data_IF_433161106193
#
_entry.id   IF_433161106193
#
_cell.length_a   1.000
_cell.length_b   1.000
_cell.length_c   1.000
_cell.angle_alpha   90.00
_cell.angle_beta   90.00
_cell.angle_gamma   90.00
#
_symmetry.space_group_name_H-M   'P 1'
#
loop_
_entity.id
_entity.type
_entity.pdbx_description
1 polymer ?
2 water ?
#
# COMPACT_ATOMS: atom_id res chain seq x y z
N UNK A 1 -14.98 -1.48 4.96
CA UNK A 1 -14.89 -2.92 5.35
C UNK A 1 -13.44 -3.38 5.44
N UNK A 2 -12.76 -3.51 4.30
CA UNK A 2 -11.34 -3.93 4.26
C UNK A 2 -10.59 -3.38 3.05
N UNK A 3 -9.29 -3.14 3.23
CA UNK A 3 -8.44 -2.59 2.18
C UNK A 3 -7.18 -3.43 1.94
N UNK A 4 -6.67 -3.37 0.71
CA UNK A 4 -5.38 -3.96 0.38
C UNK A 4 -4.43 -2.82 0.07
N UNK A 5 -3.32 -2.75 0.80
CA UNK A 5 -2.42 -1.62 0.67
C UNK A 5 -1.21 -1.99 -0.18
N UNK A 6 -0.99 -1.21 -1.24
CA UNK A 6 0.09 -1.46 -2.20
C UNK A 6 1.44 -0.98 -1.67
N UNK A 7 2.51 -1.59 -2.17
CA UNK A 7 3.89 -1.25 -1.82
C UNK A 7 4.19 0.26 -1.85
N UNK A 8 3.76 0.93 -2.92
CA UNK A 8 4.07 2.34 -3.12
C UNK A 8 3.60 3.24 -1.98
N UNK A 9 2.51 2.84 -1.31
CA UNK A 9 2.04 3.56 -0.13
C UNK A 9 3.14 3.55 0.94
N UNK A 10 3.63 2.36 1.28
CA UNK A 10 4.68 2.22 2.29
C UNK A 10 5.97 2.92 1.87
N UNK A 11 6.34 2.80 0.60
CA UNK A 11 7.53 3.47 0.11
C UNK A 11 7.44 4.99 0.28
N UNK A 12 6.31 5.56 -0.11
CA UNK A 12 6.08 7.00 0.03
C UNK A 12 6.17 7.44 1.49
N UNK A 13 5.71 6.59 2.41
CA UNK A 13 5.70 6.90 3.84
C UNK A 13 7.12 7.12 4.39
N UNK A 14 8.04 6.23 4.03
CA UNK A 14 9.43 6.29 4.51
C UNK A 14 10.38 7.13 3.66
N UNK A 15 10.06 7.29 2.37
CA UNK A 15 10.89 8.10 1.47
C UNK A 15 10.49 9.58 1.58
N UNK A 16 11.30 10.34 2.32
CA UNK A 16 10.91 11.69 2.75
C UNK A 16 10.79 12.68 1.58
N UNK A 17 11.57 12.46 0.53
CA UNK A 17 11.57 13.35 -0.63
C UNK A 17 10.69 12.84 -1.77
N UNK A 18 9.98 11.73 -1.54
CA UNK A 18 9.09 11.19 -2.56
C UNK A 18 7.92 12.13 -2.83
N UNK A 19 7.49 12.19 -4.09
CA UNK A 19 6.38 13.04 -4.49
C UNK A 19 5.10 12.69 -3.73
N UNK A 20 4.97 11.43 -3.32
CA UNK A 20 3.79 10.96 -2.60
C UNK A 20 3.96 10.93 -1.07
N UNK A 21 4.99 11.58 -0.55
CA UNK A 21 5.29 11.42 0.87
C UNK A 21 4.13 11.83 1.77
N UNK A 22 3.56 13.02 1.53
CA UNK A 22 2.45 13.48 2.35
C UNK A 22 1.17 12.70 2.08
N UNK A 23 0.99 12.30 0.82
CA UNK A 23 -0.07 11.34 0.46
C UNK A 23 -0.01 10.12 1.38
N UNK A 24 1.18 9.52 1.49
CA UNK A 24 1.38 8.31 2.30
C UNK A 24 1.20 8.57 3.80
N UNK A 25 1.75 9.68 4.30
CA UNK A 25 1.56 10.01 5.71
C UNK A 25 0.06 10.07 6.03
N UNK A 26 -0.69 10.81 5.21
CA UNK A 26 -2.12 10.96 5.41
C UNK A 26 -2.86 9.63 5.30
N UNK A 27 -2.53 8.84 4.28
CA UNK A 27 -3.18 7.53 4.09
C UNK A 27 -2.88 6.61 5.28
N UNK A 28 -1.62 6.58 5.71
CA UNK A 28 -1.24 5.73 6.84
C UNK A 28 -1.96 6.15 8.13
N UNK A 29 -2.00 7.45 8.42
CA UNK A 29 -2.73 7.92 9.61
C UNK A 29 -4.20 7.51 9.56
N UNK A 30 -4.88 7.80 8.45
CA UNK A 30 -6.28 7.40 8.27
C UNK A 30 -6.48 5.89 8.36
N UNK A 31 -5.57 5.13 7.75
CA UNK A 31 -5.64 3.67 7.77
C UNK A 31 -5.56 3.14 9.20
N UNK A 32 -4.54 3.55 9.95
CA UNK A 32 -4.39 3.06 11.33
C UNK A 32 -5.53 3.57 12.23
N UNK A 33 -6.13 4.70 11.87
CA UNK A 33 -7.31 5.22 12.58
C UNK A 33 -8.58 4.46 12.21
N UNK A 34 -8.50 3.59 11.20
CA UNK A 34 -9.60 2.69 10.87
C UNK A 34 -10.51 3.11 9.73
N UNK A 35 -10.13 4.15 8.98
CA UNK A 35 -10.97 4.68 7.90
C UNK A 35 -11.47 3.63 6.89
N UNK A 36 -10.62 2.67 6.54
CA UNK A 36 -10.96 1.68 5.53
C UNK A 36 -11.18 0.30 6.12
N UNK A 37 -11.23 0.24 7.45
CA UNK A 37 -11.46 -1.03 8.14
C UNK A 37 -10.18 -1.83 8.29
N UNK A 38 -10.31 -3.15 8.21
CA UNK A 38 -9.17 -4.06 8.32
C UNK A 38 -8.18 -3.89 7.17
N UNK A 39 -6.89 -3.93 7.49
CA UNK A 39 -5.83 -3.69 6.51
C UNK A 39 -5.07 -4.96 6.12
N UNK A 40 -4.96 -5.21 4.82
CA UNK A 40 -4.22 -6.36 4.29
C UNK A 40 -3.05 -5.98 3.40
N UNK A 41 -2.03 -6.84 3.39
CA UNK A 41 -1.10 -6.94 2.26
C UNK A 41 -1.07 -8.41 1.81
N UNK A 42 -0.71 -8.66 0.56
CA UNK A 42 -0.43 -10.04 0.16
C UNK A 42 1.01 -10.35 0.58
N UNK A 43 1.38 -11.62 0.58
CA UNK A 43 2.76 -11.97 0.83
C UNK A 43 3.69 -11.47 -0.29
N UNK A 44 3.13 -11.20 -1.47
CA UNK A 44 3.88 -10.61 -2.58
C UNK A 44 4.16 -9.15 -2.32
N UNK A 45 3.15 -8.40 -1.88
CA UNK A 45 3.35 -7.00 -1.49
C UNK A 45 4.32 -6.96 -0.30
N UNK A 46 4.17 -7.89 0.64
CA UNK A 46 5.05 -7.93 1.81
C UNK A 46 6.52 -8.08 1.39
N UNK A 47 6.78 -9.06 0.53
CA UNK A 47 8.10 -9.29 -0.04
C UNK A 47 8.62 -8.03 -0.77
N UNK A 48 7.79 -7.45 -1.64
CA UNK A 48 8.21 -6.30 -2.44
C UNK A 48 8.59 -5.10 -1.56
N UNK A 49 7.75 -4.85 -0.57
CA UNK A 49 7.95 -3.75 0.36
C UNK A 49 9.21 -3.91 1.23
N UNK A 50 9.34 -5.05 1.92
CA UNK A 50 10.53 -5.32 2.75
C UNK A 50 11.81 -5.18 1.95
N UNK A 51 11.82 -5.82 0.77
CA UNK A 51 12.99 -5.83 -0.10
C UNK A 51 13.34 -4.42 -0.57
N UNK A 52 12.33 -3.66 -0.98
CA UNK A 52 12.51 -2.32 -1.53
C UNK A 52 12.97 -1.31 -0.47
N UNK A 53 12.33 -1.34 0.70
CA UNK A 53 12.74 -0.47 1.80
C UNK A 53 14.21 -0.70 2.15
N UNK A 54 14.60 -1.96 2.24
CA UNK A 54 15.97 -2.33 2.53
C UNK A 54 16.91 -1.89 1.42
N UNK A 55 16.52 -2.15 0.17
CA UNK A 55 17.31 -1.75 -1.00
C UNK A 55 17.55 -0.24 -1.07
N UNK A 56 16.52 0.54 -0.76
CA UNK A 56 16.61 1.99 -0.82
C UNK A 56 17.23 2.60 0.44
N UNK A 57 17.76 1.75 1.33
CA UNK A 57 18.37 2.18 2.60
C UNK A 57 17.40 2.92 3.52
N UNK A 58 16.17 2.41 3.56
CA UNK A 58 15.09 2.96 4.35
C UNK A 58 14.81 2.02 5.54
N UNK A 59 13.99 2.47 6.50
CA UNK A 59 13.70 1.71 7.72
C UNK A 59 12.84 0.45 7.54
N UNK A 60 13.41 -0.56 6.86
CA UNK A 60 12.77 -1.86 6.77
C UNK A 60 12.51 -2.38 8.18
N UNK A 61 13.48 -2.17 9.08
CA UNK A 61 13.31 -2.60 10.47
C UNK A 61 12.09 -1.95 11.11
N UNK A 62 11.93 -0.64 10.94
CA UNK A 62 10.78 0.08 11.52
C UNK A 62 9.46 -0.31 10.86
N UNK A 63 9.48 -0.57 9.55
CA UNK A 63 8.30 -1.13 8.88
C UNK A 63 7.88 -2.45 9.52
N UNK A 64 8.83 -3.37 9.66
CA UNK A 64 8.59 -4.65 10.34
C UNK A 64 7.92 -4.47 11.71
N UNK A 65 8.55 -3.70 12.58
CA UNK A 65 8.04 -3.49 13.95
C UNK A 65 6.68 -2.81 13.94
N UNK A 66 6.61 -1.67 13.25
CA UNK A 66 5.42 -0.83 13.27
C UNK A 66 4.18 -1.35 12.56
N UNK A 67 4.36 -2.09 11.47
CA UNK A 67 3.22 -2.53 10.63
C UNK A 67 2.94 -4.03 10.67
N UNK A 68 4.02 -4.82 10.70
CA UNK A 68 3.92 -6.27 10.58
C UNK A 68 3.83 -6.95 11.96
N UNK A 69 4.86 -6.79 12.78
CA UNK A 69 4.89 -7.35 14.14
C UNK A 69 3.76 -6.83 15.01
N UNK A 70 3.34 -5.59 14.76
CA UNK A 70 2.23 -4.97 15.48
C UNK A 70 0.87 -5.59 15.16
N UNK A 71 0.79 -6.34 14.07
CA UNK A 71 -0.49 -6.86 13.58
C UNK A 71 -1.40 -5.77 13.00
N UNK A 72 -0.83 -4.59 12.73
CA UNK A 72 -1.55 -3.52 12.03
C UNK A 72 -2.00 -4.03 10.64
N UNK A 73 -1.11 -4.74 9.95
CA UNK A 73 -1.43 -5.38 8.67
C UNK A 73 -1.72 -6.85 8.88
N UNK A 74 -2.70 -7.36 8.15
CA UNK A 74 -2.89 -8.78 8.04
C UNK A 74 -2.29 -9.23 6.71
N UNK A 75 -1.66 -10.39 6.72
CA UNK A 75 -1.00 -10.90 5.53
C UNK A 75 -1.82 -12.02 4.91
N UNK A 76 -2.04 -11.92 3.60
CA UNK A 76 -2.73 -12.96 2.85
C UNK A 76 -1.67 -13.78 2.11
N UNK A 77 -1.60 -15.07 2.42
CA UNK A 77 -0.68 -15.98 1.75
C UNK A 77 -1.44 -16.61 0.62
N UNK A 78 -1.06 -16.25 -0.60
CA UNK A 78 -1.83 -16.60 -1.78
C UNK A 78 -1.62 -18.06 -2.21
N UNK A 79 -2.72 -18.76 -2.46
CA UNK A 79 -2.65 -20.16 -2.84
C UNK A 79 -2.53 -20.38 -4.36
N UNK A 80 -2.41 -21.64 -4.76
CA UNK A 80 -2.22 -21.97 -6.16
C UNK A 80 -3.37 -21.50 -7.07
N UNK A 81 -4.59 -21.42 -6.54
CA UNK A 81 -5.72 -21.00 -7.37
C UNK A 81 -5.68 -19.50 -7.63
N UNK A 82 -5.37 -18.71 -6.61
CA UNK A 82 -5.14 -17.27 -6.81
C UNK A 82 -4.00 -17.02 -7.79
N UNK A 83 -2.90 -17.75 -7.63
CA UNK A 83 -1.71 -17.56 -8.47
C UNK A 83 -1.92 -18.02 -9.93
N UNK A 84 -2.68 -19.10 -10.12
CA UNK A 84 -3.08 -19.52 -11.47
C UNK A 84 -3.81 -18.40 -12.21
N UNK A 85 -4.76 -17.76 -11.54
CA UNK A 85 -5.46 -16.61 -12.12
C UNK A 85 -4.54 -15.40 -12.33
N UNK A 86 -3.66 -15.13 -11.36
CA UNK A 86 -2.71 -14.02 -11.48
C UNK A 86 -1.77 -14.20 -12.67
N UNK A 87 -1.35 -15.44 -12.89
CA UNK A 87 -0.51 -15.76 -14.03
C UNK A 87 -1.21 -15.44 -15.36
N UNK A 88 -2.50 -15.77 -15.46
CA UNK A 88 -3.31 -15.42 -16.64
C UNK A 88 -3.34 -13.91 -16.85
N UNK A 89 -3.56 -13.17 -15.77
CA UNK A 89 -3.59 -11.71 -15.82
C UNK A 89 -2.23 -11.19 -16.26
N UNK A 90 -1.16 -11.73 -15.67
CA UNK A 90 0.19 -11.32 -16.00
C UNK A 90 0.52 -11.58 -17.48
N UNK A 91 0.18 -12.76 -17.95
CA UNK A 91 0.39 -13.11 -19.36
C UNK A 91 -0.36 -12.12 -20.28
N UNK A 92 -1.62 -11.82 -19.95
CA UNK A 92 -2.44 -10.89 -20.77
C UNK A 92 -1.79 -9.52 -20.88
N UNK A 93 -1.10 -9.11 -19.82
CA UNK A 93 -0.50 -7.78 -19.74
C UNK A 93 1.03 -7.79 -19.88
N UNK A 94 1.59 -8.87 -20.42
CA UNK A 94 3.04 -9.06 -20.46
C UNK A 94 3.78 -7.96 -21.23
N UNK A 95 3.10 -7.36 -22.21
CA UNK A 95 3.72 -6.34 -23.05
C UNK A 95 3.46 -4.94 -22.56
N UNK A 96 2.71 -4.82 -21.45
CA UNK A 96 2.36 -3.52 -20.89
C UNK A 96 3.36 -3.09 -19.82
N UNK A 97 4.01 -1.96 -20.05
CA UNK A 97 5.03 -1.48 -19.16
C UNK A 97 4.55 -1.31 -17.71
N UNK A 98 5.36 -1.78 -16.76
CA UNK A 98 5.12 -1.47 -15.36
C UNK A 98 4.03 -2.27 -14.67
N UNK A 99 3.55 -3.35 -15.26
CA UNK A 99 2.60 -4.20 -14.57
C UNK A 99 3.34 -5.44 -14.06
N UNK A 100 3.48 -5.58 -12.74
CA UNK A 100 4.29 -6.65 -12.18
C UNK A 100 3.47 -7.91 -11.90
N UNK A 101 4.15 -8.99 -11.55
CA UNK A 101 3.44 -10.15 -11.05
C UNK A 101 2.77 -9.84 -9.71
N UNK A 102 3.40 -9.02 -8.87
CA UNK A 102 2.76 -8.55 -7.62
C UNK A 102 1.41 -7.87 -7.89
N UNK A 103 1.36 -7.03 -8.93
CA UNK A 103 0.16 -6.30 -9.33
C UNK A 103 -0.90 -7.28 -9.82
N UNK A 104 -0.47 -8.29 -10.56
CA UNK A 104 -1.38 -9.33 -11.04
C UNK A 104 -2.05 -10.01 -9.85
N UNK A 105 -1.25 -10.35 -8.83
CA UNK A 105 -1.76 -10.95 -7.60
C UNK A 105 -2.72 -9.98 -6.89
N UNK A 106 -2.32 -8.72 -6.81
CA UNK A 106 -3.15 -7.71 -6.16
C UNK A 106 -4.54 -7.59 -6.78
N UNK A 107 -4.61 -7.65 -8.12
CA UNK A 107 -5.88 -7.54 -8.85
C UNK A 107 -6.79 -8.73 -8.57
N UNK A 108 -6.24 -9.93 -8.63
CA UNK A 108 -6.99 -11.13 -8.31
C UNK A 108 -7.54 -11.13 -6.87
N UNK A 109 -6.66 -10.86 -5.91
CA UNK A 109 -7.00 -10.86 -4.48
C UNK A 109 -8.02 -9.76 -4.13
N UNK A 110 -7.79 -8.53 -4.59
CA UNK A 110 -8.72 -7.45 -4.28
C UNK A 110 -10.09 -7.69 -4.91
N UNK A 111 -10.12 -8.25 -6.11
CA UNK A 111 -11.38 -8.55 -6.75
C UNK A 111 -12.12 -9.71 -6.07
N UNK A 112 -11.40 -10.78 -5.74
CA UNK A 112 -12.02 -11.96 -5.10
C UNK A 112 -12.50 -11.69 -3.67
N UNK A 113 -11.75 -10.89 -2.91
CA UNK A 113 -12.10 -10.60 -1.53
C UNK A 113 -12.81 -9.27 -1.35
N UNK A 114 -13.08 -8.59 -2.47
CA UNK A 114 -13.80 -7.32 -2.45
C UNK A 114 -13.10 -6.30 -1.54
N UNK A 115 -11.79 -6.20 -1.72
CA UNK A 115 -10.99 -5.25 -0.97
C UNK A 115 -10.89 -3.95 -1.72
N UNK A 116 -10.88 -2.85 -0.98
CA UNK A 116 -10.54 -1.58 -1.56
C UNK A 116 -9.04 -1.55 -1.85
N UNK A 117 -8.66 -1.10 -3.04
CA UNK A 117 -7.26 -1.09 -3.42
C UNK A 117 -6.65 0.29 -3.16
N UNK A 118 -5.71 0.35 -2.22
CA UNK A 118 -5.03 1.60 -1.92
C UNK A 118 -3.66 1.59 -2.60
N UNK A 119 -3.49 2.47 -3.59
CA UNK A 119 -2.34 2.42 -4.48
C UNK A 119 -2.20 3.71 -5.26
N UNK A 120 -0.96 4.11 -5.57
CA UNK A 120 -0.74 5.23 -6.50
C UNK A 120 -0.73 4.78 -7.97
N UNK A 121 -0.70 3.46 -8.18
CA UNK A 121 -0.55 2.87 -9.49
C UNK A 121 -1.85 3.02 -10.28
N UNK A 122 -1.79 3.90 -11.28
CA UNK A 122 -2.92 4.31 -12.09
C UNK A 122 -3.27 3.30 -13.19
N UNK A 123 -2.64 2.12 -13.15
CA UNK A 123 -2.74 1.12 -14.23
C UNK A 123 -3.57 -0.09 -13.86
N UNK A 124 -4.03 -0.15 -12.62
CA UNK A 124 -4.87 -1.24 -12.18
C UNK A 124 -6.22 -1.20 -12.85
N UNK A 125 -6.81 -2.37 -13.04
CA UNK A 125 -8.14 -2.52 -13.61
C UNK A 125 -9.28 -2.25 -12.61
N UNK A 126 -8.92 -2.07 -11.35
CA UNK A 126 -9.88 -1.75 -10.30
C UNK A 126 -9.66 -0.30 -9.93
N UNK A 127 -10.72 0.39 -9.46
CA UNK A 127 -10.49 1.74 -8.99
C UNK A 127 -9.54 1.68 -7.79
N UNK A 128 -8.77 2.74 -7.57
CA UNK A 128 -7.86 2.81 -6.43
C UNK A 128 -8.04 4.09 -5.61
N UNK A 129 -7.53 4.05 -4.38
CA UNK A 129 -7.47 5.21 -3.50
C UNK A 129 -6.01 5.58 -3.33
N UNK A 130 -5.69 6.86 -3.49
CA UNK A 130 -4.34 7.32 -3.22
C UNK A 130 -3.88 8.56 -3.94
N UNK A 131 -4.12 8.61 -5.25
CA UNK A 131 -3.67 9.77 -6.03
C UNK A 131 -4.35 11.05 -5.52
N UNK A 132 -3.55 12.11 -5.40
CA UNK A 132 -3.98 13.42 -4.85
C UNK A 132 -4.67 13.34 -3.48
N UNK A 133 -4.27 12.37 -2.66
CA UNK A 133 -4.92 12.19 -1.37
C UNK A 133 -4.72 13.39 -0.43
N UNK A 134 -3.49 13.88 -0.35
CA UNK A 134 -3.12 15.00 0.51
C UNK A 134 -3.84 16.29 0.11
N UNK A 135 -3.77 16.62 -1.18
CA UNK A 135 -4.40 17.83 -1.73
C UNK A 135 -5.93 17.81 -1.70
N UNK A 136 -6.52 16.64 -1.47
CA UNK A 136 -7.98 16.48 -1.45
C UNK A 136 -8.60 16.68 -0.07
N UNK A 137 -7.76 16.72 0.96
CA UNK A 137 -8.23 16.86 2.33
C UNK A 137 -8.58 18.32 2.68
N UNK A 138 -9.43 18.49 3.69
CA UNK A 138 -9.65 19.80 4.34
C UNK A 138 -8.33 20.36 4.83
N UNK A 139 -8.18 21.68 4.77
CA UNK A 139 -6.98 22.33 5.30
C UNK A 139 -6.78 22.00 6.79
N UNK A 140 -7.88 21.87 7.54
CA UNK A 140 -7.82 21.54 8.96
C UNK A 140 -7.29 20.11 9.19
N UNK A 141 -7.62 19.21 8.27
CA UNK A 141 -7.19 17.81 8.36
C UNK A 141 -5.70 17.68 8.04
N UNK A 142 -5.22 18.47 7.08
CA UNK A 142 -3.80 18.57 6.78
C UNK A 142 -3.01 19.00 8.01
N UNK A 143 -3.50 20.04 8.68
CA UNK A 143 -2.83 20.60 9.86
C UNK A 143 -2.75 19.59 10.99
N UNK A 144 -3.85 18.88 11.22
CA UNK A 144 -3.90 17.82 12.22
C UNK A 144 -2.86 16.71 11.92
N UNK A 145 -2.84 16.25 10.67
CA UNK A 145 -1.91 15.19 10.24
C UNK A 145 -0.45 15.66 10.30
N UNK A 146 -0.20 16.89 9.85
CA UNK A 146 1.14 17.50 9.93
C UNK A 146 1.65 17.57 11.37
N UNK A 147 0.76 17.93 12.29
CA UNK A 147 1.10 18.01 13.71
C UNK A 147 1.52 16.64 14.22
N UNK A 148 0.69 15.63 13.93
CA UNK A 148 1.00 14.23 14.27
C UNK A 148 2.37 13.83 13.71
N UNK A 149 2.60 14.15 12.44
CA UNK A 149 3.86 13.82 11.79
C UNK A 149 5.07 14.37 12.55
N UNK A 150 5.08 15.67 12.80
CA UNK A 150 6.26 16.28 13.42
C UNK A 150 6.32 16.07 14.94
N UNK A 151 5.16 15.99 15.60
CA UNK A 151 5.11 15.81 17.06
C UNK A 151 5.36 14.36 17.50
N UNK A 152 4.49 13.45 17.05
CA UNK A 152 4.60 12.03 17.40
C UNK A 152 5.75 11.31 16.69
N UNK A 153 6.41 12.01 15.77
CA UNK A 153 7.60 11.49 15.09
C UNK A 153 7.40 10.20 14.30
N UNK A 154 6.21 10.02 13.71
CA UNK A 154 5.98 8.89 12.80
C UNK A 154 6.85 9.12 11.56
N UNK A 155 7.17 8.05 10.83
CA UNK A 155 8.34 8.03 9.92
C UNK A 155 9.51 7.42 10.66
#
# INVERSE_FOLDING_TARGET
MAALIDTGIFFGFYSLKDVHHMDSVAIVVHAVEGKWGRLFVTNHILDETLTLLKYKKLPADKFLEGFVESGVLNIIYTDDEVERKALEVFKARVYEKGFSYTDAISEVVAEELKLKLISYDSRFSLPTIGRDYWKSLDESERKRISAILREKGIDG
#
